data_IF_259388199843
#
_entry.id   IF_259388199843
#
_cell.length_a   1.000
_cell.length_b   1.000
_cell.length_c   1.000
_cell.angle_alpha   90.00
_cell.angle_beta   90.00
_cell.angle_gamma   90.00
#
_symmetry.space_group_name_H-M   'P 1'
#
loop_
_entity.id
_entity.type
_entity.pdbx_description
1 polymer ?
#
# COMPACT_ATOMS: atom_id res chain seq x y z
N UNK A 1 27.68 -5.07 -2.37
CA UNK A 1 27.72 -4.91 -0.68
C UNK A 1 26.35 -5.70 -0.31
N UNK A 2 26.60 -7.14 -0.07
CA UNK A 2 25.48 -7.56 0.70
C UNK A 2 24.55 -7.14 1.41
N UNK A 3 23.19 -6.52 1.71
CA UNK A 3 22.10 -6.09 3.01
C UNK A 3 22.43 -7.16 4.25
N UNK A 4 23.46 -7.18 5.02
CA UNK A 4 23.46 -7.56 6.48
C UNK A 4 22.25 -7.49 7.17
N UNK A 5 21.21 -8.78 6.87
CA UNK A 5 19.99 -9.30 7.83
C UNK A 5 20.30 -8.89 9.10
N UNK A 6 19.51 -8.27 9.49
CA UNK A 6 19.45 -7.43 11.08
C UNK A 6 17.97 -8.46 11.28
N UNK A 7 18.58 -10.09 12.41
CA UNK A 7 17.19 -10.67 12.68
C UNK A 7 16.54 -9.63 13.67
N UNK A 8 14.77 -10.07 13.43
CA UNK A 8 14.03 -9.04 14.21
C UNK A 8 13.65 -7.98 13.50
N UNK A 9 14.56 -6.75 13.07
CA UNK A 9 13.95 -5.92 12.09
C UNK A 9 13.82 -6.13 10.81
N UNK A 10 14.99 -7.10 9.92
CA UNK A 10 14.37 -7.47 8.57
C UNK A 10 13.44 -8.03 8.20
N UNK A 11 11.96 -8.46 7.65
CA UNK A 11 11.06 -9.13 7.02
C UNK A 11 12.17 -10.56 7.12
N UNK A 12 11.97 -11.48 7.51
CA UNK A 12 12.57 -13.45 7.24
C UNK A 12 11.76 -13.47 5.80
N UNK A 13 10.87 -12.69 5.08
CA UNK A 13 10.50 -13.17 3.72
C UNK A 13 10.93 -12.68 2.79
N UNK A 14 12.31 -11.90 2.69
CA UNK A 14 12.72 -11.45 1.50
C UNK A 14 14.66 -11.87 2.14
N UNK A 15 14.59 -12.81 2.24
CA UNK A 15 15.72 -13.32 2.29
C UNK A 15 15.83 -13.54 0.98
N UNK A 16 17.02 -13.40 0.19
CA UNK A 16 17.26 -13.52 -1.54
C UNK A 16 16.74 -13.21 -2.33
N UNK A 17 16.08 -11.92 -1.97
CA UNK A 17 15.29 -11.01 -2.70
C UNK A 17 16.32 -10.42 -3.14
N UNK A 18 16.56 -9.71 -4.70
CA UNK A 18 17.42 -8.91 -5.30
C UNK A 18 17.48 -7.59 -4.60
N UNK A 19 18.06 -6.52 -4.43
CA UNK A 19 17.58 -4.92 -3.91
C UNK A 19 16.75 -4.59 -5.18
N UNK A 20 15.81 -3.56 -4.35
CA UNK A 20 15.16 -2.52 -5.76
C UNK A 20 16.02 -2.34 -6.38
N UNK A 21 15.26 -2.09 -7.71
CA UNK A 21 16.23 -1.05 -8.87
C UNK A 21 16.04 0.67 -8.46
N UNK A 22 14.54 0.47 -7.98
CA UNK A 22 14.20 2.21 -7.64
C UNK A 22 14.96 2.58 -6.64
N UNK A 23 15.74 3.91 -6.36
CA UNK A 23 15.90 4.69 -5.65
C UNK A 23 15.54 4.84 -4.48
N UNK A 24 16.07 5.49 -3.07
CA UNK A 24 15.36 5.22 -1.77
C UNK A 24 15.11 6.44 -1.94
N UNK A 25 15.17 7.44 -2.33
CA UNK A 25 14.32 9.03 -2.27
C UNK A 25 13.17 8.89 -2.79
N UNK A 26 12.95 8.08 -4.56
CA UNK A 26 11.51 7.67 -4.93
C UNK A 26 10.79 6.90 -3.80
N UNK A 27 11.77 5.26 -3.67
CA UNK A 27 10.59 4.59 -2.88
C UNK A 27 10.20 5.42 -1.62
N UNK A 28 10.48 6.64 -0.28
CA UNK A 28 10.74 7.39 0.33
C UNK A 28 8.86 8.20 -0.05
N UNK A 29 9.16 8.62 -1.34
CA UNK A 29 8.62 9.57 -1.81
C UNK A 29 6.86 8.47 -2.23
N UNK A 30 6.68 7.55 -2.57
CA UNK A 30 6.34 6.40 -2.76
C UNK A 30 5.49 6.34 -1.91
N UNK A 31 6.04 6.02 -0.58
CA UNK A 31 5.22 6.29 1.20
C UNK A 31 4.81 7.24 1.33
N UNK A 32 5.41 8.49 1.14
CA UNK A 32 4.87 9.44 1.60
C UNK A 32 3.38 10.17 0.94
N UNK A 33 3.44 9.58 -0.56
CA UNK A 33 2.18 9.20 -1.08
C UNK A 33 0.71 8.32 -1.00
N UNK A 34 1.05 7.43 -0.40
CA UNK A 34 0.26 6.57 0.27
C UNK A 34 -0.27 6.88 1.92
N UNK A 35 0.87 7.41 2.78
CA UNK A 35 0.02 7.62 3.74
C UNK A 35 -0.50 9.46 3.75
N UNK A 36 -0.44 10.21 2.27
CA UNK A 36 -1.25 11.43 2.12
C UNK A 36 -2.56 10.90 1.80
N UNK A 37 -2.36 9.66 0.86
CA UNK A 37 -3.77 9.01 0.73
C UNK A 37 -4.66 8.47 1.28
N UNK A 38 -4.23 7.82 2.84
CA UNK A 38 -5.03 7.57 4.12
C UNK A 38 -5.06 8.80 4.82
N UNK A 39 -4.30 9.86 5.13
CA UNK A 39 -5.19 10.63 5.27
C UNK A 39 -6.23 11.28 4.87
N UNK A 40 -6.49 12.12 3.76
CA UNK A 40 -7.51 11.74 2.63
C UNK A 40 -8.72 11.21 2.96
N UNK A 41 -8.29 9.62 3.16
CA UNK A 41 -9.46 8.72 3.48
C UNK A 41 -10.16 8.98 4.51
N UNK A 42 -9.19 9.11 5.25
CA UNK A 42 -9.84 9.18 7.09
C UNK A 42 -10.39 10.65 7.05
N UNK A 43 -9.61 11.79 6.26
CA UNK A 43 -11.08 13.12 5.91
C UNK A 43 -12.40 12.52 5.73
N UNK A 44 -12.37 11.78 4.49
CA UNK A 44 -13.67 11.86 3.80
C UNK A 44 -14.23 10.72 4.94
N UNK A 45 -14.24 9.51 5.10
CA UNK A 45 -14.36 8.96 6.12
C UNK A 45 -15.13 9.61 7.30
N UNK A 46 -14.46 10.72 8.15
CA UNK A 46 -14.95 11.44 9.36
C UNK A 46 -16.24 12.51 8.93
N UNK A 47 -16.70 12.95 7.07
CA UNK A 47 -17.40 13.71 6.80
C UNK A 47 -18.11 13.29 5.99
N UNK A 48 -19.06 12.20 6.50
CA UNK A 48 -19.85 11.70 6.02
C UNK A 48 -19.86 11.20 4.19
N UNK A 49 -18.44 11.11 4.09
CA UNK A 49 -18.31 10.92 2.05
C UNK A 49 -17.69 9.53 2.18
N UNK A 50 -18.62 8.11 2.86
CA UNK A 50 -18.06 6.70 2.94
C UNK A 50 -17.61 6.29 1.87
N UNK A 51 -18.98 6.83 0.30
CA UNK A 51 -18.47 6.18 -0.63
C UNK A 51 -17.04 6.78 -1.38
N UNK A 52 -16.82 7.97 -1.45
CA UNK A 52 -15.43 8.84 -1.69
C UNK A 52 -13.96 7.76 -1.07
N UNK A 53 -14.50 7.96 0.59
CA UNK A 53 -13.58 7.48 1.27
C UNK A 53 -12.74 5.68 1.08
N UNK A 54 -14.01 5.22 0.66
CA UNK A 54 -13.97 3.73 0.00
C UNK A 54 -13.67 3.97 -0.86
N UNK A 55 -13.20 4.58 -2.05
CA UNK A 55 -13.04 4.62 -3.22
C UNK A 55 -11.45 4.40 -3.42
N UNK A 56 -10.91 5.94 -2.68
CA UNK A 56 -10.04 6.27 -2.30
C UNK A 56 -8.89 5.10 -1.84
N UNK A 57 -9.44 4.11 -0.38
CA UNK A 57 -8.79 3.49 0.20
C UNK A 57 -8.42 2.40 -0.91
N UNK A 58 -9.65 1.93 -1.70
CA UNK A 58 -9.35 1.14 -2.63
C UNK A 58 -8.19 1.69 -3.22
N UNK A 59 -8.36 2.87 -3.88
CA UNK A 59 -6.90 3.34 -4.56
C UNK A 59 -5.32 2.77 -4.39
N UNK A 60 -5.80 3.83 -2.81
CA UNK A 60 -4.54 3.26 -1.84
C UNK A 60 -3.93 1.93 -1.89
N UNK A 61 -4.78 0.68 -1.62
CA UNK A 61 -3.97 -0.34 -1.83
C UNK A 61 -4.00 -0.59 -2.88
N UNK A 62 -4.54 -0.42 -4.15
CA UNK A 62 -3.77 -1.01 -5.20
C UNK A 62 -2.28 -0.07 -5.57
N UNK A 63 -2.15 1.39 -4.76
CA UNK A 63 -0.86 1.61 -4.81
C UNK A 63 0.28 0.92 -4.32
N UNK A 64 -0.66 0.35 -2.57
CA UNK A 64 0.32 -0.65 -1.54
C UNK A 64 0.80 -1.66 -2.51
N UNK A 65 -0.14 -2.77 -3.52
CA UNK A 65 0.02 -3.38 -4.11
C UNK A 65 1.43 -3.03 -5.59
N UNK A 66 1.65 -1.64 -5.88
CA UNK A 66 2.48 -1.23 -7.02
C UNK A 66 3.78 -1.12 -5.88
N UNK A 67 3.51 -0.60 -4.54
CA UNK A 67 4.79 -0.29 -4.12
C UNK A 67 5.80 -1.12 -3.60
N UNK A 68 4.78 -2.43 -2.98
CA UNK A 68 4.96 -3.75 -2.68
C UNK A 68 6.02 -4.41 -3.94
N UNK A 69 5.69 -4.57 -5.17
CA UNK A 69 6.52 -5.09 -5.85
C UNK A 69 7.48 -4.16 -6.16
N UNK A 70 7.71 -3.41 -6.20
CA UNK A 70 8.75 -2.11 -6.94
C UNK A 70 9.81 -1.23 -5.38
N UNK A 71 9.71 -1.42 -3.79
CA UNK A 71 10.09 -1.15 -3.23
C UNK A 71 10.75 -2.10 -2.24
N UNK A 72 11.55 -1.76 -1.32
CA UNK A 72 12.40 -2.69 -0.67
C UNK A 72 11.00 -2.65 0.87
N UNK A 73 11.51 -4.05 1.69
CA UNK A 73 10.50 -4.06 2.42
C UNK A 73 10.96 -3.06 4.06
N UNK A 74 12.51 -2.47 4.11
CA UNK A 74 13.35 -2.03 4.90
C UNK A 74 12.51 -0.28 4.47
N UNK A 75 12.21 -0.24 3.44
CA UNK A 75 11.77 1.29 3.40
C UNK A 75 10.52 1.40 3.74
N UNK A 76 9.53 0.21 3.48
CA UNK A 76 7.80 -0.05 3.42
C UNK A 76 7.60 -0.55 5.26
N UNK A 77 8.75 -0.85 6.00
CA UNK A 77 8.77 -1.12 7.24
C UNK A 77 7.15 -1.90 7.68
N UNK A 78 6.17 -1.21 8.49
CA UNK A 78 4.91 -1.97 8.95
C UNK A 78 4.43 -2.53 8.45
N UNK A 79 4.30 -2.14 6.73
CA UNK A 79 3.06 -2.18 6.01
C UNK A 79 4.09 -4.34 5.58
N UNK A 80 5.23 -4.06 5.90
CA UNK A 80 5.77 -5.40 5.25
C UNK A 80 6.23 -6.92 6.38
N UNK A 81 5.36 -6.81 6.57
CA UNK A 81 5.22 -7.88 7.82
C UNK A 81 5.12 -9.30 7.19
N UNK A 82 4.40 -9.45 5.84
CA UNK A 82 4.18 -10.81 5.15
C UNK A 82 4.71 -10.99 3.76
N UNK A 83 5.02 -12.12 2.97
CA UNK A 83 5.54 -12.23 1.94
C UNK A 83 5.04 -10.82 0.81
N UNK A 84 5.81 -10.64 0.13
CA UNK A 84 5.48 -10.08 -1.03
C UNK A 84 4.47 -10.46 -1.58
N UNK A 85 4.87 -11.67 -2.03
CA UNK A 85 4.06 -12.80 -3.05
C UNK A 85 2.39 -12.95 -2.45
N UNK A 86 2.26 -12.74 -1.48
CA UNK A 86 0.93 -13.12 -1.00
C UNK A 86 0.29 -10.87 -0.69
N UNK A 87 1.01 -10.36 -0.26
CA UNK A 87 0.55 -9.07 0.22
C UNK A 87 0.04 -7.89 -1.42
N UNK A 88 1.01 -8.68 -2.66
CA UNK A 88 0.61 -7.84 -3.37
C UNK A 88 -0.52 -8.39 -4.03
N UNK A 89 -0.92 -9.72 -4.27
CA UNK A 89 -2.53 -9.63 -4.80
C UNK A 89 -3.55 -9.78 -3.87
N UNK A 90 -3.27 -9.48 -2.80
CA UNK A 90 -4.06 -9.65 -1.85
C UNK A 90 -4.73 -7.88 -1.79
N UNK A 91 -3.71 -7.34 -1.14
CA UNK A 91 -3.96 -6.00 -1.37
C UNK A 91 -4.41 -5.21 -3.11
N UNK A 92 -4.32 -5.78 -3.90
CA UNK A 92 -4.63 -5.53 -5.22
C UNK A 92 -6.56 -5.84 -5.35
N UNK A 93 -6.15 -7.21 -4.87
CA UNK A 93 -7.88 -7.97 -5.12
C UNK A 93 -8.98 -7.02 -4.33
N UNK A 94 -8.00 -6.70 -2.80
CA UNK A 94 -8.79 -6.10 -1.80
C UNK A 94 -9.32 -4.51 -2.08
N UNK A 95 -8.03 -3.82 -2.78
CA UNK A 95 -8.65 -2.67 -3.38
C UNK A 95 -9.47 -2.26 -4.59
N UNK A 96 -9.34 -3.13 -5.82
CA UNK A 96 -10.07 -3.76 -6.23
C UNK A 96 -11.26 -3.68 -5.81
N UNK A 97 -11.79 -4.66 -5.41
CA UNK A 97 -13.27 -4.60 -4.79
C UNK A 97 -13.77 -3.54 -4.38
N UNK A 98 -13.21 -2.98 -3.34
CA UNK A 98 -13.37 -1.76 -2.63
C UNK A 98 -13.50 -0.75 -3.79
N UNK A 99 -12.47 -0.45 -4.59
CA UNK A 99 -13.01 0.69 -5.80
C UNK A 99 -14.36 0.26 -6.34
N UNK A 100 -14.59 -1.15 -6.94
CA UNK A 100 -15.23 -1.57 -7.57
C UNK A 100 -17.06 -1.13 -6.83
N UNK A 101 -17.06 -1.63 -5.40
CA UNK A 101 -18.30 -1.31 -4.87
C UNK A 101 -18.78 0.34 -4.94
N UNK A 102 -17.54 0.89 -4.39
CA UNK A 102 -17.72 1.84 -3.94
C UNK A 102 -18.05 2.72 -5.47
N UNK A 103 -17.64 2.05 -6.58
CA UNK A 103 -18.01 2.92 -8.18
C UNK A 103 -19.81 2.55 -8.13
N UNK A 104 -19.94 1.15 -7.33
CA UNK A 104 -21.38 0.33 -7.79
C UNK A 104 -22.55 0.69 -7.43
N UNK A 105 -22.13 2.07 -6.13
CA UNK A 105 -23.54 2.16 -5.37
C UNK A 105 -23.69 4.17 -5.87
N UNK A 106 -24.83 3.92 -6.47
CA UNK A 106 -24.89 5.25 -6.88
C UNK A 106 -24.85 6.30 -5.62
N UNK A 107 -24.71 7.68 -6.51
CA UNK A 107 -24.19 8.83 -4.99
C UNK A 107 -25.91 9.34 -4.94
N UNK A 108 -26.47 9.21 -3.44
CA UNK A 108 -27.78 10.12 -2.60
C UNK A 108 -27.04 10.92 -2.20
N UNK A 109 -26.38 12.25 -2.80
CA UNK A 109 -26.25 13.61 -2.14
C UNK A 109 -24.76 13.38 -1.10
N UNK A 110 -24.16 12.82 -1.85
CA UNK A 110 -22.85 12.85 -1.58
C UNK A 110 -21.26 13.06 -2.24
#
# INVERSE_FOLDING_TARGET
MGSSYIPGIDNPHDVGLPPSRVPHVIQRAFMALLVAAFLVVIGFALTEHWRRATFLLGCALIWLSVIRVTCDSRTLGVFAVRSRKFDTPFTLLMGGSMAFLAMSVDPLGS
#
